data_IF_181276960735
#
_entry.id   IF_181276960735
#
_cell.length_a   1.000
_cell.length_b   1.000
_cell.length_c   1.000
_cell.angle_alpha   90.00
_cell.angle_beta   90.00
_cell.angle_gamma   90.00
#
_symmetry.space_group_name_H-M   'P 1'
#
loop_
_entity.id
_entity.type
_entity.pdbx_description
1 polymer ?
#
# COMPACT_ATOMS: atom_id res chain seq x y z
N UNK A 1 10.86 0.47 7.20
CA UNK A 1 11.05 1.63 7.20
C UNK A 1 11.16 2.82 8.18
N UNK A 2 10.84 2.26 9.39
CA UNK A 2 11.21 2.64 10.82
C UNK A 2 12.23 2.80 11.85
N UNK A 3 13.17 1.82 11.15
CA UNK A 3 14.40 1.30 11.90
C UNK A 3 15.51 2.72 10.67
N UNK A 4 15.47 2.62 9.79
CA UNK A 4 16.27 3.54 8.69
C UNK A 4 15.94 4.83 9.02
N UNK A 5 14.42 5.68 9.51
CA UNK A 5 14.26 6.85 9.76
C UNK A 5 14.77 7.30 11.11
N UNK A 6 15.04 5.96 12.00
CA UNK A 6 15.09 6.55 13.38
C UNK A 6 16.75 6.28 13.17
N UNK A 7 17.73 5.42 12.54
CA UNK A 7 19.13 5.52 11.98
C UNK A 7 19.70 7.21 11.10
N UNK A 8 18.50 7.41 10.84
CA UNK A 8 19.02 9.01 10.35
C UNK A 8 18.67 10.25 11.27
N UNK A 9 17.92 9.47 12.44
CA UNK A 9 17.81 10.77 13.31
C UNK A 9 16.37 11.11 13.99
N UNK A 10 15.36 10.74 12.93
CA UNK A 10 14.00 11.11 13.42
C UNK A 10 13.64 10.36 14.03
N UNK A 11 12.39 11.11 15.11
CA UNK A 11 11.73 10.62 16.06
C UNK A 11 10.60 9.87 15.48
N UNK A 12 10.77 8.61 15.43
CA UNK A 12 9.05 7.78 14.72
C UNK A 12 8.18 7.66 15.82
N UNK A 13 7.59 8.20 15.41
CA UNK A 13 6.30 7.84 16.13
C UNK A 13 5.54 6.35 15.67
N UNK A 14 4.85 5.88 16.99
CA UNK A 14 4.37 4.26 16.25
C UNK A 14 3.31 4.37 15.48
N UNK A 15 3.61 3.59 14.25
CA UNK A 15 2.40 3.59 12.71
C UNK A 15 0.51 3.32 13.91
N UNK A 16 0.41 3.82 13.50
CA UNK A 16 -0.93 4.15 13.55
C UNK A 16 -1.55 2.76 12.55
N UNK A 17 -3.01 2.08 13.00
CA UNK A 17 -3.24 0.85 11.83
C UNK A 17 -4.79 1.82 11.72
N UNK A 18 -4.67 1.84 10.04
CA UNK A 18 -5.74 2.55 9.79
C UNK A 18 -6.42 1.42 8.53
N UNK A 19 -7.81 1.32 8.63
CA UNK A 19 -7.97 0.80 6.90
C UNK A 19 -7.89 1.82 5.60
N UNK A 20 -7.25 0.80 4.53
CA UNK A 20 -6.72 1.49 3.66
C UNK A 20 -7.90 2.35 3.08
N UNK A 21 -8.70 2.75 2.84
CA UNK A 21 -9.03 4.09 2.33
C UNK A 21 -9.03 5.34 3.54
N UNK A 22 -9.15 4.67 4.30
CA UNK A 22 -9.15 5.90 5.34
C UNK A 22 -7.61 6.44 5.78
N UNK A 23 -7.11 6.66 4.91
CA UNK A 23 -5.11 6.43 5.35
C UNK A 23 -4.97 7.56 4.40
N UNK A 24 -5.48 7.91 3.11
CA UNK A 24 -5.30 8.97 2.07
C UNK A 24 -5.79 10.78 2.50
N UNK A 25 -6.73 10.71 2.76
CA UNK A 25 -7.75 11.94 3.48
C UNK A 25 -6.08 13.42 4.46
N UNK A 26 -6.28 12.23 5.82
CA UNK A 26 -4.99 12.19 6.68
C UNK A 26 -3.44 13.07 6.04
N UNK A 27 -3.29 11.34 4.97
CA UNK A 27 -1.99 11.76 4.25
C UNK A 27 -1.93 13.09 3.40
N UNK A 28 -3.02 13.84 2.56
CA UNK A 28 -3.54 14.21 2.15
C UNK A 28 -3.60 15.93 2.77
N UNK A 29 -3.64 15.91 3.77
CA UNK A 29 -3.92 16.72 4.89
C UNK A 29 -2.84 17.21 5.51
N UNK A 30 -1.70 16.23 5.58
CA UNK A 30 -0.40 16.83 6.44
C UNK A 30 -0.89 15.66 8.14
N UNK A 31 -2.02 15.02 8.62
CA UNK A 31 -2.12 14.41 9.55
C UNK A 31 -1.56 13.26 9.89
N UNK A 32 -1.11 12.71 8.34
CA UNK A 32 0.19 11.72 8.25
C UNK A 32 0.75 12.16 7.56
N UNK A 33 2.40 11.47 8.12
CA UNK A 33 3.70 11.78 6.96
C UNK A 33 4.01 11.34 5.88
N UNK A 34 3.52 10.17 5.98
CA UNK A 34 3.85 8.85 4.84
C UNK A 34 3.03 7.63 5.56
N UNK A 35 2.67 6.87 3.87
CA UNK A 35 2.66 5.62 4.02
C UNK A 35 3.37 4.26 3.03
N UNK A 36 3.81 3.20 3.61
CA UNK A 36 4.07 2.17 2.89
C UNK A 36 2.75 1.70 2.22
N UNK A 37 2.03 1.79 2.24
CA UNK A 37 0.95 0.88 1.61
C UNK A 37 0.12 1.49 0.39
N UNK A 38 0.38 1.23 -0.84
CA UNK A 38 0.05 1.94 -1.82
C UNK A 38 -0.04 0.42 -2.86
N UNK A 39 -1.67 -0.27 -3.23
CA UNK A 39 -1.55 -1.17 -3.76
C UNK A 39 -1.89 -0.85 -5.29
N UNK A 40 -1.11 -1.00 -6.21
CA UNK A 40 -1.71 -0.55 -7.53
C UNK A 40 -1.93 -1.84 -8.57
N UNK A 41 -3.07 -1.62 -9.14
CA UNK A 41 -4.22 -0.10 -9.28
C UNK A 41 -5.10 -0.23 -8.32
N UNK A 42 -5.15 -0.87 -7.72
CA UNK A 42 -6.44 -0.99 -6.44
C UNK A 42 -6.64 0.30 -5.47
N UNK A 43 -5.46 0.46 -5.63
CA UNK A 43 -5.80 2.32 -4.48
C UNK A 43 -5.75 3.31 -5.10
N UNK A 44 -5.78 3.35 -6.78
CA UNK A 44 -5.77 4.48 -7.31
C UNK A 44 -7.11 5.60 -7.63
N UNK A 45 -8.21 4.88 -7.32
CA UNK A 45 -9.33 5.92 -6.90
C UNK A 45 -9.71 6.24 -5.18
N UNK A 46 -8.55 5.63 -4.38
CA UNK A 46 -8.29 6.63 -3.04
C UNK A 46 -7.59 7.62 -3.03
N UNK A 47 -6.53 7.54 -4.09
CA UNK A 47 -5.52 8.30 -4.16
C UNK A 47 -5.99 9.81 -4.74
N UNK A 48 -6.76 9.34 -6.08
CA UNK A 48 -7.38 10.73 -6.62
C UNK A 48 -8.17 11.01 -6.24
N UNK A 49 -9.18 10.72 -5.05
CA UNK A 49 -10.34 11.00 -4.65
C UNK A 49 -9.81 11.90 -2.92
N UNK A 50 -8.43 12.01 -2.84
CA UNK A 50 -7.50 12.13 -1.83
C UNK A 50 -6.72 13.60 -2.32
N UNK A 51 -7.38 14.11 -3.54
CA UNK A 51 -6.39 15.32 -4.18
C UNK A 51 -5.28 14.73 -5.13
N UNK A 52 -4.72 13.55 -4.97
CA UNK A 52 -3.95 12.95 -6.09
C UNK A 52 -2.87 13.74 -6.46
N UNK A 53 -2.45 13.49 -7.03
CA UNK A 53 -0.84 14.44 -7.34
C UNK A 53 -0.62 15.77 -7.07
N UNK A 54 -2.00 16.45 -6.57
CA UNK A 54 -2.48 17.89 -5.94
C UNK A 54 -1.49 18.27 -5.03
N UNK A 55 -1.47 17.11 -3.79
CA UNK A 55 -1.35 17.14 -2.13
C UNK A 55 -0.90 15.92 -2.31
N UNK A 56 -0.50 14.72 -2.49
CA UNK A 56 0.21 13.61 -2.75
C UNK A 56 1.16 13.14 -3.15
N UNK A 57 2.19 12.58 -2.99
CA UNK A 57 3.41 12.31 -4.16
C UNK A 57 4.07 10.86 -3.54
N UNK A 58 4.03 9.73 -4.91
CA UNK A 58 4.32 8.91 -4.97
C UNK A 58 6.20 8.50 -4.73
N UNK A 59 6.14 7.99 -3.96
CA UNK A 59 7.76 8.23 -3.71
C UNK A 59 8.44 6.38 -3.77
N UNK A 60 8.95 5.73 -4.51
CA UNK A 60 9.69 4.73 -4.89
C UNK A 60 8.82 3.51 -5.31
N UNK A 61 9.19 2.51 -4.97
CA UNK A 61 8.61 0.93 -5.51
C UNK A 61 9.06 0.12 -4.32
N UNK A 62 8.70 -0.14 -2.84
CA UNK A 62 8.74 -0.82 -1.68
C UNK A 62 8.42 -2.20 -2.56
N UNK A 63 7.59 -2.67 -3.23
CA UNK A 63 7.16 -3.90 -3.59
C UNK A 63 6.73 -4.01 -5.19
N UNK A 64 6.38 -5.35 -5.83
CA UNK A 64 5.61 -5.16 -6.72
C UNK A 64 4.28 -5.13 -6.78
N UNK A 65 3.81 -4.80 -7.90
CA UNK A 65 2.34 -4.42 -8.02
C UNK A 65 1.22 -5.27 -7.06
N UNK A 66 0.09 -4.74 -6.79
CA UNK A 66 -0.56 -5.81 -5.84
C UNK A 66 -1.52 -6.36 -6.94
N UNK A 67 -1.09 -7.80 -7.25
CA UNK A 67 -2.38 -9.16 -8.25
C UNK A 67 -3.20 -9.13 -6.80
N UNK A 68 -4.47 -8.85 -7.16
CA UNK A 68 -5.89 -9.62 -7.08
C UNK A 68 -6.45 -10.42 -8.01
N UNK A 69 -5.68 -11.86 -7.34
CA UNK A 69 -6.08 -13.04 -8.34
C UNK A 69 -6.73 -14.18 -7.16
N UNK A 70 -7.51 -15.04 -7.68
CA UNK A 70 -7.91 -16.40 -7.19
C UNK A 70 -6.94 -16.94 -6.61
N UNK A 71 -6.47 -17.37 -6.03
CA UNK A 71 -5.34 -18.62 -5.20
C UNK A 71 -6.06 -19.53 -4.37
N UNK A 72 -5.18 -20.70 -5.45
CA UNK A 72 -5.34 -22.07 -4.77
C UNK A 72 -4.33 -22.22 -3.97
N UNK A 73 -4.57 -23.78 -3.65
CA UNK A 73 -3.10 -24.85 -3.36
C UNK A 73 -2.43 -25.32 -4.57
N UNK A 74 -1.10 -25.59 -4.57
CA UNK A 74 -0.93 -25.92 -5.96
C UNK A 74 -1.02 -27.27 -6.00
N UNK A 75 -1.13 -28.09 -4.79
CA UNK A 75 -1.71 -29.71 -4.99
C UNK A 75 -3.18 -29.82 -5.49
N UNK A 76 -3.82 -29.24 -5.20
CA UNK A 76 -5.33 -29.16 -5.92
C UNK A 76 -5.01 -28.48 -7.31
N UNK A 77 -4.56 -27.09 -7.62
CA UNK A 77 -4.41 -27.02 -9.07
C UNK A 77 -3.38 -27.87 -9.79
N UNK A 78 -2.82 -28.61 -9.40
CA UNK A 78 -1.99 -29.64 -10.45
C UNK A 78 -3.05 -30.85 -10.49
N UNK A 79 -3.59 -31.33 -9.33
CA UNK A 79 -4.45 -32.63 -9.30
C UNK A 79 -5.50 -32.39 -10.51
N UNK A 80 -5.96 -31.25 -10.35
CA UNK A 80 -7.37 -30.73 -11.23
C UNK A 80 -6.94 -30.15 -12.82
N UNK A 81 -5.68 -30.14 -12.96
CA UNK A 81 -5.14 -29.31 -14.16
C UNK A 81 -5.60 -27.96 -14.47
N UNK A 82 -5.60 -27.12 -13.07
CA UNK A 82 -6.12 -25.84 -12.98
C UNK A 82 -5.02 -24.92 -13.13
N UNK A 83 -5.02 -24.39 -14.54
CA UNK A 83 -3.84 -23.76 -15.40
C UNK A 83 -4.09 -21.73 -15.06
N UNK A 84 -5.63 -21.37 -15.16
CA UNK A 84 -6.14 -19.93 -14.91
C UNK A 84 -6.70 -19.86 -13.35
N UNK A 85 -6.27 -18.83 -13.30
CA UNK A 85 -6.48 -18.43 -11.88
C UNK A 85 -7.02 -16.49 -11.59
#
# INVERSE_FOLDING_TARGET
MNISLEKLGYKVERPKQIEYPAIYIPLAHGDLEYSTVYYEPQHNEFFENAAGEKNLEKVGRLTPDGIQRSEIDKKTADKYKITNF
#
